data_IF_881766779455
#
_entry.id   IF_881766779455
#
_cell.length_a   1.000
_cell.length_b   1.000
_cell.length_c   1.000
_cell.angle_alpha   90.00
_cell.angle_beta   90.00
_cell.angle_gamma   90.00
#
_symmetry.space_group_name_H-M   'P 1'
#
loop_
_entity.id
_entity.type
_entity.pdbx_description
1 polymer ?
#
# COMPACT_ATOMS: atom_id res chain seq x y z
N UNK A 1 -1.65 10.29 -20.03
CA UNK A 1 -1.17 10.87 -19.07
C UNK A 1 0.41 10.30 -18.63
N UNK A 2 1.73 11.74 -18.31
CA UNK A 2 2.67 11.16 -17.52
C UNK A 2 2.62 11.47 -16.11
N UNK A 3 2.33 10.96 -15.38
CA UNK A 3 2.54 10.85 -13.99
C UNK A 3 3.95 11.11 -13.71
N UNK A 4 4.77 12.10 -12.87
CA UNK A 4 6.09 12.51 -12.16
C UNK A 4 6.11 11.06 -10.96
N UNK A 5 6.41 9.90 -10.33
CA UNK A 5 5.99 9.03 -9.60
C UNK A 5 6.82 8.04 -9.86
N UNK A 6 7.11 7.95 -8.22
CA UNK A 6 8.45 6.58 -8.44
C UNK A 6 8.12 5.32 -7.85
N UNK A 7 7.23 5.51 -7.21
CA UNK A 7 6.28 4.35 -6.54
C UNK A 7 5.55 3.79 -6.89
N UNK A 8 4.28 4.52 -7.21
CA UNK A 8 2.73 4.24 -7.62
C UNK A 8 2.91 4.20 -9.25
N UNK A 9 2.61 3.01 -10.18
CA UNK A 9 2.26 2.94 -11.23
C UNK A 9 0.53 3.22 -11.82
N UNK A 10 0.38 3.91 -12.33
CA UNK A 10 -1.12 4.44 -12.77
C UNK A 10 -1.57 3.62 -13.59
N UNK A 11 -1.26 2.21 -14.08
CA UNK A 11 -1.65 1.50 -15.62
C UNK A 11 -3.41 1.08 -15.04
N UNK A 12 -2.76 0.42 -13.84
CA UNK A 12 -4.17 -0.39 -13.72
C UNK A 12 -5.40 0.52 -13.28
N UNK A 13 -5.24 1.97 -12.08
CA UNK A 13 -5.81 2.44 -12.17
C UNK A 13 -6.44 3.23 -13.38
N UNK A 14 -5.72 3.68 -14.66
CA UNK A 14 -6.00 4.79 -15.66
C UNK A 14 -7.22 3.31 -16.67
N UNK A 15 -6.47 2.12 -16.35
CA UNK A 15 -7.88 1.34 -17.23
C UNK A 15 -8.87 1.10 -16.44
N UNK A 16 -8.78 1.16 -15.31
CA UNK A 16 -10.36 0.49 -14.37
C UNK A 16 -10.86 1.86 -14.24
N UNK A 17 -10.39 2.94 -14.53
CA UNK A 17 -11.42 4.41 -14.61
C UNK A 17 -11.66 5.16 -16.41
N UNK A 18 -11.22 3.79 -17.19
CA UNK A 18 -11.49 4.24 -18.12
C UNK A 18 -11.14 5.52 -19.13
N UNK A 19 -9.50 5.91 -18.00
CA UNK A 19 -8.96 7.39 -18.47
C UNK A 19 -10.16 8.31 -18.11
N UNK A 20 -11.08 8.00 -17.01
CA UNK A 20 -11.67 9.31 -16.54
C UNK A 20 -11.13 9.77 -15.33
N UNK A 21 -10.25 11.31 -15.89
CA UNK A 21 -10.16 12.54 -14.42
C UNK A 21 -10.85 12.07 -13.13
N UNK A 22 -12.42 12.16 -12.87
CA UNK A 22 -13.19 12.17 -11.65
C UNK A 22 -13.19 11.14 -11.05
N UNK A 23 -13.22 10.06 -11.95
CA UNK A 23 -12.94 8.65 -11.07
C UNK A 23 -11.74 8.33 -10.65
N UNK A 24 -10.45 8.31 -11.56
CA UNK A 24 -9.02 8.53 -10.92
C UNK A 24 -9.02 9.31 -9.81
N UNK A 25 -8.71 10.86 -9.16
CA UNK A 25 -9.33 11.31 -8.25
C UNK A 25 -10.15 11.30 -7.26
N UNK A 26 -10.82 10.54 -7.28
CA UNK A 26 -11.97 9.68 -6.45
C UNK A 26 -10.79 8.70 -5.66
N UNK A 27 -11.01 7.82 -6.77
CA UNK A 27 -9.46 6.79 -5.83
C UNK A 27 -8.49 7.42 -5.35
N UNK A 28 -7.89 8.27 -6.17
CA UNK A 28 -6.09 8.71 -5.30
C UNK A 28 -6.32 9.88 -3.72
N UNK A 29 -8.04 9.86 -3.87
CA UNK A 29 -8.37 10.99 -2.71
C UNK A 29 -8.83 9.87 -1.40
N UNK A 30 -9.31 8.11 -1.74
CA UNK A 30 -9.62 7.43 -1.17
C UNK A 30 -8.06 6.48 -0.42
N UNK A 31 -7.03 6.70 -1.45
CA UNK A 31 -5.88 5.74 -0.61
C UNK A 31 -5.30 7.04 0.17
N UNK A 32 -5.65 8.39 -0.33
CA UNK A 32 -5.09 9.50 0.89
C UNK A 32 -6.08 9.32 2.51
N UNK A 33 -7.20 8.80 2.33
CA UNK A 33 -7.72 8.59 3.33
C UNK A 33 -7.24 7.69 3.94
N UNK A 34 -7.24 6.18 3.37
CA UNK A 34 -7.16 4.64 3.58
C UNK A 34 -6.33 4.52 4.60
N UNK A 35 -4.99 4.73 3.82
CA UNK A 35 -3.49 4.36 3.83
C UNK A 35 -2.76 4.88 5.41
N UNK A 36 -3.08 5.90 5.49
CA UNK A 36 -2.26 6.44 7.01
C UNK A 36 -2.83 5.89 7.91
N UNK A 37 -4.00 5.27 8.49
CA UNK A 37 -5.13 4.59 9.11
C UNK A 37 -4.20 3.00 8.96
N UNK A 38 -4.38 2.69 7.71
CA UNK A 38 -3.99 1.32 7.79
C UNK A 38 -1.92 1.28 8.51
N UNK A 39 -0.94 2.06 8.08
CA UNK A 39 0.03 2.29 8.59
C UNK A 39 -0.18 2.21 9.84
N UNK A 40 -1.04 2.57 10.62
CA UNK A 40 -1.10 3.29 12.46
C UNK A 40 -1.23 1.88 12.74
N UNK A 41 -2.62 1.34 12.23
CA UNK A 41 -2.74 -0.39 12.81
C UNK A 41 -1.66 -1.13 12.60
N UNK A 42 -0.82 -1.27 11.36
CA UNK A 42 0.37 -2.11 11.30
C UNK A 42 1.02 -1.83 12.44
N UNK A 43 1.44 -0.80 12.47
CA UNK A 43 2.54 -0.10 13.91
C UNK A 43 2.04 -0.75 14.84
N UNK A 44 0.47 -0.19 15.73
CA UNK A 44 0.15 -1.01 16.58
C UNK A 44 0.22 -2.34 16.84
N UNK A 45 -0.39 -3.21 15.70
CA UNK A 45 -0.07 -4.88 15.71
C UNK A 45 1.53 -5.00 15.89
N UNK A 46 2.20 -4.44 15.33
CA UNK A 46 3.86 -4.66 15.42
C UNK A 46 4.22 -4.53 17.13
N UNK A 47 4.03 -3.16 17.87
CA UNK A 47 3.91 -2.92 19.04
C UNK A 47 3.20 -4.31 20.15
N UNK A 48 2.29 -4.77 19.72
CA UNK A 48 1.71 -5.68 20.36
C UNK A 48 2.06 -7.19 19.97
N UNK A 49 2.74 -7.41 18.96
CA UNK A 49 3.28 -8.30 18.48
C UNK A 49 2.36 -9.50 18.29
N UNK A 50 1.41 -8.67 17.65
CA UNK A 50 0.23 -9.62 17.05
C UNK A 50 0.19 -9.43 15.37
N UNK A 51 0.79 -10.78 15.28
CA UNK A 51 1.38 -11.82 14.24
C UNK A 51 0.03 -11.74 12.86
N UNK A 52 -0.79 -11.82 13.56
CA UNK A 52 -2.50 -12.53 12.99
C UNK A 52 -3.18 -11.59 12.36
N UNK A 53 -3.12 -10.41 12.86
CA UNK A 53 -3.93 -9.17 12.47
C UNK A 53 -2.75 -8.33 11.82
N UNK A 54 -1.49 -8.53 11.80
CA UNK A 54 -0.25 -7.86 10.75
C UNK A 54 -0.82 -8.77 9.39
N UNK A 55 -0.81 -10.19 9.37
CA UNK A 55 -0.99 -10.91 8.07
C UNK A 55 -2.12 -10.59 7.62
N UNK A 56 -3.41 -10.07 8.66
CA UNK A 56 -5.02 -10.29 8.41
C UNK A 56 -4.74 -8.98 7.42
N UNK A 57 -4.18 -7.62 8.34
CA UNK A 57 -4.27 -6.67 8.09
C UNK A 57 -3.29 -6.39 5.97
N UNK A 58 -2.10 -7.27 6.26
CA UNK A 58 -1.61 -6.88 4.72
C UNK A 58 -2.28 -8.00 3.56
N UNK A 59 -2.70 -8.64 3.91
CA UNK A 59 -3.98 -9.56 2.99
C UNK A 59 -4.83 -8.64 2.65
N UNK A 60 -5.96 -7.78 2.74
CA UNK A 60 -6.74 -6.98 2.90
C UNK A 60 -6.04 -6.10 2.32
N UNK A 61 -4.79 -5.13 2.91
CA UNK A 61 -4.63 -4.63 1.45
C UNK A 61 -3.91 -4.57 0.24
N UNK A 62 -3.47 -5.58 0.33
CA UNK A 62 -2.40 -6.53 -1.09
C UNK A 62 -3.65 -6.27 -2.41
N UNK A 63 -4.83 -6.44 -2.41
CA UNK A 63 -5.34 -5.69 -3.36
C UNK A 63 -5.16 -4.35 -3.65
N UNK A 64 -5.70 -3.51 -3.08
CA UNK A 64 -5.11 -1.90 -2.90
C UNK A 64 -3.78 -1.43 -3.50
N UNK A 65 -2.96 -2.13 -2.36
CA UNK A 65 -1.39 -1.78 -3.42
C UNK A 65 -1.03 -2.50 -4.70
N UNK A 66 -1.47 -3.22 -4.85
CA UNK A 66 -1.85 -3.66 -6.59
C UNK A 66 -2.40 -2.65 -7.81
N UNK A 67 -3.45 -2.55 -7.18
CA UNK A 67 -4.39 -1.80 -7.92
C UNK A 67 -3.81 -0.10 -7.95
N UNK A 68 -2.58 0.38 -6.84
CA UNK A 68 -2.45 1.30 -7.30
C UNK A 68 -0.28 1.18 -7.63
N UNK A 69 0.00 -0.43 -8.50
CA UNK A 69 0.82 -0.57 -9.00
C UNK A 69 2.43 -1.13 -8.48
N UNK A 70 2.05 -0.72 -6.66
CA UNK A 70 2.81 -0.83 -6.18
C UNK A 70 3.30 -2.33 -5.60
N UNK A 71 3.66 -3.24 -7.31
CA UNK A 71 4.27 -4.58 -7.20
C UNK A 71 5.49 -5.56 -6.47
N UNK A 72 6.34 -4.49 -6.03
CA UNK A 72 7.42 -4.80 -5.61
C UNK A 72 6.81 -5.47 -3.71
N UNK A 73 5.82 -4.98 -3.24
CA UNK A 73 5.17 -4.96 -2.20
C UNK A 73 4.37 -6.46 -2.21
N UNK A 74 3.97 -7.02 -3.38
CA UNK A 74 3.12 -7.97 -3.42
C UNK A 74 3.48 -9.57 -2.88
N UNK A 75 4.69 -9.52 -3.98
CA UNK A 75 5.73 -11.27 -3.62
C UNK A 75 6.01 -11.02 -1.54
N UNK A 76 6.73 -10.39 -1.31
CA UNK A 76 6.51 -9.99 0.45
C UNK A 76 5.24 -10.77 0.89
N UNK A 77 4.16 -9.62 0.85
CA UNK A 77 3.01 -9.92 1.42
C UNK A 77 2.27 -11.64 1.66
N UNK A 78 2.37 -11.97 0.15
CA UNK A 78 2.19 -13.21 -0.11
C UNK A 78 3.03 -14.59 0.93
N UNK A 79 4.31 -13.77 1.06
CA UNK A 79 5.32 -14.51 1.78
C UNK A 79 4.78 -15.13 2.92
N UNK A 80 4.33 -13.59 3.54
CA UNK A 80 4.39 -13.37 5.32
C UNK A 80 3.02 -14.34 5.35
N UNK A 81 1.83 -14.34 4.39
CA UNK A 81 1.04 -14.66 4.32
C UNK A 81 0.95 -16.13 4.99
N UNK A 82 2.40 -16.73 4.36
CA UNK A 82 2.46 -18.54 4.63
C UNK A 82 3.47 -18.56 5.77
N UNK A 83 4.43 -18.08 5.83
CA UNK A 83 5.13 -18.09 6.99
C UNK A 83 4.97 -17.04 8.18
N UNK A 84 3.99 -16.45 8.21
CA UNK A 84 3.70 -15.52 9.68
C UNK A 84 3.55 -16.04 10.93
N UNK A 85 3.52 -17.27 10.75
CA UNK A 85 3.14 -18.01 12.15
C UNK A 85 4.72 -18.48 12.56
N UNK A 86 5.20 -19.07 11.92
CA UNK A 86 6.88 -19.64 11.94
C UNK A 86 8.01 -18.36 11.96
N UNK A 87 7.75 -17.63 11.40
CA UNK A 87 8.88 -16.57 10.96
C UNK A 87 9.15 -15.75 11.84
N UNK A 88 10.60 -15.58 11.94
CA UNK A 88 11.10 -15.20 13.58
C UNK A 88 10.27 -13.35 13.36
N UNK A 89 10.13 -12.85 14.58
CA UNK A 89 9.89 -11.62 14.94
C UNK A 89 10.60 -10.47 14.39
N UNK A 90 11.92 -10.57 13.92
CA UNK A 90 12.76 -9.47 13.51
C UNK A 90 12.41 -9.62 12.28
N UNK A 91 12.64 -10.45 11.35
CA UNK A 91 11.79 -10.73 10.10
C UNK A 91 11.07 -9.91 9.94
N UNK A 92 10.04 -10.40 10.66
CA UNK A 92 8.29 -9.86 10.52
C UNK A 92 8.29 -8.53 10.65
N UNK A 93 9.32 -7.56 11.51
CA UNK A 93 8.96 -6.39 11.66
C UNK A 93 9.90 -5.71 10.74
N UNK A 94 11.06 -6.47 9.91
CA UNK A 94 11.84 -5.51 8.93
C UNK A 94 10.55 -5.82 7.90
N UNK A 95 10.04 -6.63 7.49
CA UNK A 95 9.39 -6.86 6.18
C UNK A 95 7.92 -5.70 6.15
N UNK A 96 7.41 -5.51 7.73
CA UNK A 96 6.18 -4.55 7.80
C UNK A 96 7.40 -3.02 7.49
N UNK A 97 8.16 -3.04 7.98
CA UNK A 97 8.78 -1.84 7.88
C UNK A 97 8.62 -1.20 6.63
N UNK A 98 9.41 -2.11 5.54
CA UNK A 98 9.91 -2.46 4.48
C UNK A 98 8.26 -1.72 3.60
N UNK A 99 7.04 -2.55 4.20
CA UNK A 99 6.06 -2.40 3.55
C UNK A 99 5.39 -0.80 4.30
N UNK A 100 5.91 -0.18 4.87
CA UNK A 100 5.35 1.09 5.57
C UNK A 100 5.94 2.21 5.06
N UNK A 101 7.39 2.03 5.09
CA UNK A 101 8.32 2.70 4.10
C UNK A 101 7.67 3.50 2.35
N UNK A 102 7.46 2.24 1.90
CA UNK A 102 6.97 1.97 0.52
C UNK A 102 5.44 2.71 0.35
N UNK A 103 4.33 2.63 1.80
CA UNK A 103 3.65 3.20 1.37
C UNK A 103 3.52 4.84 1.82
N UNK A 104 4.07 5.17 2.53
CA UNK A 104 4.66 6.44 2.91
C UNK A 104 5.28 7.18 1.63
N UNK A 105 6.25 6.62 1.09
CA UNK A 105 6.56 7.00 -0.27
C UNK A 105 5.49 7.21 -1.30
N UNK A 106 4.28 6.05 -1.60
CA UNK A 106 3.24 6.10 -2.43
C UNK A 106 2.52 7.12 -1.83
N UNK A 107 2.35 7.94 -0.70
CA UNK A 107 1.40 8.73 0.18
C UNK A 107 2.02 10.08 -0.86
N UNK A 108 2.84 10.02 -0.64
CA UNK A 108 4.13 11.18 -1.48
C UNK A 108 4.11 11.45 -3.00
N UNK A 109 3.51 10.34 -3.18
CA UNK A 109 3.11 10.16 -5.15
C UNK A 109 1.77 10.73 -5.47
N UNK A 110 0.85 10.08 -4.49
CA UNK A 110 -0.45 10.11 -4.78
C UNK A 110 -0.73 11.51 -4.62
N UNK A 111 -0.25 12.41 -3.55
CA UNK A 111 -0.19 13.73 -2.90
C UNK A 111 0.28 14.58 -4.36
N UNK A 112 1.11 14.61 -5.10
CA UNK A 112 2.01 15.22 -5.94
C UNK A 112 1.29 14.84 -7.12
N UNK A 113 0.70 14.06 -7.35
CA UNK A 113 -0.32 13.59 -8.69
C UNK A 113 -1.67 13.99 -8.57
N UNK A 114 -2.03 14.59 -7.15
CA UNK A 114 -3.24 15.29 -7.11
C UNK A 114 -3.06 16.78 -7.26
N UNK A 115 -2.11 17.26 -6.71
CA UNK A 115 -1.31 18.50 -6.99
C UNK A 115 -1.30 19.09 -7.94
N UNK A 116 -0.86 18.64 -8.83
CA UNK A 116 -0.27 18.16 -10.26
C UNK A 116 -1.16 18.10 -11.41
N UNK A 117 -2.36 17.24 -11.39
CA UNK A 117 -3.36 16.80 -12.54
C UNK A 117 -4.60 17.66 -12.01
N UNK A 118 -4.98 17.88 -10.65
CA UNK A 118 -6.10 17.81 -10.18
C UNK A 118 -6.40 19.20 -9.22
#
# INVERSE_FOLDING_TARGET
>A
MHWNTKIINPKELINISRGDDKIIYKYLLQFQELIPQRINSLKEYLKAKDRKQVRQLLHQMSPQIQFFGIEDLVKPIQQLELDYATMPIEELNKLVEIVIIKLNLAINDVNLVIKENF
#
